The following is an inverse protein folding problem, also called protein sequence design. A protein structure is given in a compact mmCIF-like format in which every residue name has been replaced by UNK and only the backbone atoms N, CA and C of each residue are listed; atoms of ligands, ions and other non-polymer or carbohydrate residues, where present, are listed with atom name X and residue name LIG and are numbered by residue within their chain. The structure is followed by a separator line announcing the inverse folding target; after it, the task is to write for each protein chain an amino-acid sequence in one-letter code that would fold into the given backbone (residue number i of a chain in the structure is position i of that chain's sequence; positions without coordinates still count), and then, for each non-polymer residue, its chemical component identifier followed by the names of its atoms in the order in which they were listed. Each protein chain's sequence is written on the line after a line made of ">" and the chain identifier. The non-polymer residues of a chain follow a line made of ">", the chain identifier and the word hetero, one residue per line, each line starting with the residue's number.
data_IF_654322577507
#
_entry.id   IF_654322577507
#
_cell.length_a   1.000
_cell.length_b   1.000
_cell.length_c   1.000
_cell.angle_alpha   90.00
_cell.angle_beta   90.00
_cell.angle_gamma   90.00
#
_symmetry.space_group_name_H-M   'P 1'
#
loop_
_entity.id
_entity.type
_entity.pdbx_description
1 polymer ?
#
# COMPACT_ATOMS: atom_id res chain seq x y z
N UNK A 1 -46.41 17.10 60.24
CA UNK A 1 -47.00 16.46 61.15
C UNK A 1 -45.05 16.43 62.12
N UNK A 2 -44.78 16.45 63.27
CA UNK A 2 -43.79 15.87 63.81
C UNK A 2 -43.05 14.84 63.62
N UNK A 3 -41.85 14.45 62.98
CA UNK A 3 -41.38 12.83 62.02
C UNK A 3 -40.58 12.71 63.32
N UNK A 4 -40.49 11.43 63.80
CA UNK A 4 -40.10 10.73 65.04
C UNK A 4 -38.86 10.52 64.42
N UNK A 5 -37.79 10.34 65.54
CA UNK A 5 -35.89 10.13 65.14
C UNK A 5 -35.71 9.04 65.84
N UNK A 6 -36.45 8.25 66.11
CA UNK A 6 -35.73 7.02 66.66
C UNK A 6 -37.05 5.71 66.75
N UNK A 7 -36.67 4.59 66.11
CA UNK A 7 -37.31 3.31 66.71
C UNK A 7 -37.94 3.27 67.94
N UNK A 8 -39.14 3.41 67.94
CA UNK A 8 -39.94 3.28 69.12
C UNK A 8 -40.69 1.74 69.59
N UNK A 9 -40.49 1.13 68.90
CA UNK A 9 -40.77 -0.20 69.10
C UNK A 9 -39.64 -0.93 70.25
N UNK A 10 -38.43 -0.19 69.92
CA UNK A 10 -37.20 -0.16 71.34
C UNK A 10 -37.68 -0.39 72.19
N UNK A 11 -38.26 0.38 72.96
CA UNK A 11 -38.55 1.15 74.04
C UNK A 11 -39.56 -0.50 74.93
N UNK A 12 -38.39 -0.46 76.17
CA UNK A 12 -39.43 -1.28 77.20
C UNK A 12 -40.39 -0.51 78.20
N UNK A 13 -41.42 -1.08 78.49
CA UNK A 13 -42.72 -0.07 78.94
C UNK A 13 -41.98 -0.19 80.43
N UNK A 14 -42.02 1.06 81.39
CA UNK A 14 -41.01 1.28 82.48
C UNK A 14 -41.96 0.52 83.35
N UNK A 15 -41.55 0.11 84.71
CA UNK A 15 -42.11 -0.82 85.59
C UNK A 15 -42.46 0.48 86.03
N UNK A 16 -43.69 0.83 86.07
CA UNK A 16 -44.63 1.82 86.80
C UNK A 16 -44.95 1.30 88.38
N UNK A 17 -44.39 -0.12 89.12
CA UNK A 17 -44.30 -0.10 90.16
C UNK A 17 -43.04 -0.51 91.26
N UNK A 18 -42.32 0.32 90.34
CA UNK A 18 -41.23 0.82 90.87
C UNK A 18 -41.07 1.89 91.67
N UNK A 19 -40.22 1.94 92.90
CA UNK A 19 -40.55 3.12 93.90
C UNK A 19 -39.84 4.55 93.09
N UNK A 20 -39.13 4.40 92.15
CA UNK A 20 -38.60 5.59 91.28
C UNK A 20 -40.01 5.87 90.36
N UNK A 21 -40.86 5.45 89.94
CA UNK A 21 -42.36 6.04 89.47
C UNK A 21 -43.41 6.72 90.09
N UNK A 22 -43.49 6.10 91.67
CA UNK A 22 -44.08 6.55 92.97
C UNK A 22 -44.95 8.20 92.43
N UNK A 23 -44.32 9.03 92.16
CA UNK A 23 -44.27 10.99 92.12
C UNK A 23 -45.48 10.28 90.41
N UNK A 24 -45.76 9.41 90.03
CA UNK A 24 -46.09 9.31 88.62
C UNK A 24 -47.43 8.82 88.30
N UNK A 25 -47.60 7.83 89.78
CA UNK A 25 -48.94 7.17 90.12
C UNK A 25 -49.88 8.33 90.96
N UNK A 26 -48.74 8.95 91.62
CA UNK A 26 -49.78 9.50 93.50
C UNK A 26 -51.14 10.20 92.99
N UNK A 27 -50.77 10.87 91.79
CA UNK A 27 -52.35 11.87 91.30
C UNK A 27 -53.20 11.15 90.99
N UNK A 28 -53.13 9.64 90.87
CA UNK A 28 -54.51 8.64 89.86
C UNK A 28 -54.75 8.15 91.50
N UNK A 29 -54.39 8.21 92.68
CA UNK A 29 -54.02 6.80 93.86
C UNK A 29 -55.77 7.94 94.42
N UNK A 30 -56.69 7.08 94.95
CA UNK A 30 -57.75 7.28 96.06
C UNK A 30 -58.42 6.51 97.16
N UNK A 31 -59.23 7.17 97.71
CA UNK A 31 -60.31 5.81 98.47
C UNK A 31 -60.37 4.92 98.04
N UNK A 32 -60.91 5.05 96.64
CA UNK A 32 -61.36 4.02 95.97
C UNK A 32 -60.22 3.21 94.76
N UNK A 33 -58.60 3.62 94.40
CA UNK A 33 -58.20 3.23 93.88
C UNK A 33 -56.51 2.93 94.23
N UNK A 34 -56.45 1.79 94.23
CA UNK A 34 -54.84 1.27 94.94
C UNK A 34 -53.59 1.39 93.86
N UNK A 35 -52.60 2.03 94.24
CA UNK A 35 -51.24 1.86 93.81
C UNK A 35 -50.99 0.92 92.54
N UNK A 36 -51.53 -0.44 92.62
CA UNK A 36 -51.60 -1.12 91.55
C UNK A 36 -52.53 -0.83 90.68
N UNK A 37 -53.53 -0.02 91.03
CA UNK A 37 -54.46 -0.33 89.71
C UNK A 37 -54.30 1.24 89.13
N UNK A 38 -53.68 2.17 89.26
CA UNK A 38 -52.75 3.88 88.90
C UNK A 38 -51.86 3.02 88.42
N UNK A 39 -50.91 2.28 88.65
CA UNK A 39 -50.01 1.93 87.63
C UNK A 39 -50.09 0.93 86.49
N UNK A 40 -51.14 0.15 86.47
CA UNK A 40 -51.70 -0.16 85.78
C UNK A 40 -52.67 0.35 84.55
N UNK A 41 -53.46 1.22 84.82
CA UNK A 41 -53.78 2.09 84.35
C UNK A 41 -52.69 3.18 83.34
N UNK A 42 -51.36 3.52 83.95
CA UNK A 42 -50.65 4.59 83.39
C UNK A 42 -49.66 3.29 82.63
N UNK A 43 -49.44 1.99 82.67
CA UNK A 43 -49.14 1.00 81.72
C UNK A 43 -50.39 0.86 80.33
N UNK A 44 -51.55 1.19 80.78
CA UNK A 44 -52.47 0.53 79.32
C UNK A 44 -52.21 1.92 78.40
N UNK A 45 -52.15 3.49 79.33
CA UNK A 45 -51.98 4.40 78.38
C UNK A 45 -50.31 4.82 77.86
N UNK A 46 -49.38 4.29 78.54
CA UNK A 46 -48.51 4.06 77.65
C UNK A 46 -48.47 2.83 76.78
N UNK A 47 -48.94 1.74 76.70
CA UNK A 47 -48.65 0.37 75.63
C UNK A 47 -49.75 1.47 74.31
N UNK A 48 -50.84 2.27 74.75
CA UNK A 48 -51.55 2.67 73.94
C UNK A 48 -50.74 3.76 72.97
N UNK A 49 -50.03 4.56 73.49
CA UNK A 49 -49.35 5.92 73.15
C UNK A 49 -48.16 4.93 72.07
N UNK A 50 -47.66 4.35 72.59
CA UNK A 50 -46.26 3.41 72.13
C UNK A 50 -46.42 2.77 70.61
N UNK A 51 -48.21 2.43 70.94
CA UNK A 51 -48.45 1.57 69.58
C UNK A 51 -48.73 2.59 68.81
N UNK A 52 -49.49 3.61 68.89
CA UNK A 52 -49.81 5.03 68.11
C UNK A 52 -48.16 4.80 67.26
N UNK A 53 -47.43 5.63 67.77
CA UNK A 53 -46.10 5.80 67.58
C UNK A 53 -45.73 4.46 67.25
N UNK A 54 -45.56 3.51 67.37
CA UNK A 54 -44.99 2.49 66.25
C UNK A 54 -45.73 2.45 65.09
N UNK A 55 -47.23 2.78 65.21
CA UNK A 55 -47.73 3.11 63.61
C UNK A 55 -46.83 3.83 62.72
N UNK A 56 -47.17 5.38 63.39
CA UNK A 56 -46.21 6.34 62.88
C UNK A 56 -44.91 6.25 62.21
N UNK A 57 -44.40 5.23 63.04
CA UNK A 57 -42.34 4.94 62.74
C UNK A 57 -42.85 4.17 61.57
N UNK A 58 -43.83 2.95 61.94
CA UNK A 58 -43.66 2.12 60.65
C UNK A 58 -44.26 3.16 59.46
N UNK A 59 -44.94 3.70 59.21
CA UNK A 59 -45.51 4.53 58.28
C UNK A 59 -44.07 5.30 57.43
N UNK A 60 -44.10 6.11 58.21
CA UNK A 60 -42.67 7.21 57.82
C UNK A 60 -41.50 6.01 57.29
N UNK A 61 -41.15 4.83 57.60
CA UNK A 61 -40.10 3.93 57.65
C UNK A 61 -40.18 3.49 55.80
N UNK A 62 -41.68 3.31 55.71
CA UNK A 62 -42.07 2.66 54.36
C UNK A 62 -42.50 3.90 52.97
N UNK A 63 -42.88 5.37 53.83
CA UNK A 63 -42.67 6.10 52.76
C UNK A 63 -40.99 6.59 52.44
N UNK A 64 -40.23 6.89 53.37
CA UNK A 64 -38.51 6.99 53.64
C UNK A 64 -37.97 5.59 52.21
N UNK A 65 -38.47 4.47 52.91
CA UNK A 65 -37.83 3.69 51.32
C UNK A 65 -39.20 3.71 50.00
N UNK A 66 -40.00 4.11 50.35
CA UNK A 66 -40.88 4.59 48.70
C UNK A 66 -39.86 5.50 47.89
N UNK A 67 -39.86 6.80 48.76
CA UNK A 67 -38.99 8.07 48.19
C UNK A 67 -37.49 8.04 48.00
N UNK A 68 -37.01 6.79 48.38
CA UNK A 68 -35.95 6.48 48.35
C UNK A 68 -35.16 5.38 47.16
N UNK A 69 -36.61 4.29 46.92
CA UNK A 69 -37.02 4.03 45.91
C UNK A 69 -37.22 4.84 44.18
N UNK A 70 -38.22 5.42 44.36
CA UNK A 70 -38.37 6.50 43.50
C UNK A 70 -37.30 7.28 43.06
N UNK A 71 -36.14 7.96 44.13
CA UNK A 71 -35.10 8.84 43.54
C UNK A 71 -33.97 7.81 42.93
N UNK A 72 -33.87 6.66 43.47
CA UNK A 72 -33.17 5.37 42.96
C UNK A 72 -33.28 5.24 41.26
N UNK A 73 -34.30 5.17 40.98
CA UNK A 73 -35.23 4.58 39.95
C UNK A 73 -35.20 6.38 38.82
N UNK A 74 -35.27 7.00 39.00
CA UNK A 74 -35.29 8.31 38.58
C UNK A 74 -33.58 8.39 38.13
N UNK A 75 -32.57 8.40 39.43
CA UNK A 75 -31.59 8.11 39.11
C UNK A 75 -31.12 7.21 38.32
N UNK A 76 -31.22 6.02 38.22
CA UNK A 76 -30.90 5.63 36.93
C UNK A 76 -31.63 5.50 35.73
N UNK A 77 -32.75 6.16 35.36
CA UNK A 77 -33.16 6.42 34.33
C UNK A 77 -32.19 7.39 33.86
N UNK A 78 -32.04 8.52 34.14
CA UNK A 78 -31.16 9.92 34.10
C UNK A 78 -29.88 9.21 33.37
N UNK A 79 -29.37 8.38 34.22
CA UNK A 79 -27.78 7.77 33.94
C UNK A 79 -27.87 7.13 32.65
N UNK A 80 -28.80 6.43 32.46
CA UNK A 80 -29.19 5.32 31.55
C UNK A 80 -29.54 6.39 30.17
N UNK A 81 -29.94 7.48 30.09
CA UNK A 81 -30.45 8.41 29.37
C UNK A 81 -29.08 8.74 28.82
N UNK A 82 -28.10 9.64 29.90
CA UNK A 82 -27.28 10.38 29.69
C UNK A 82 -26.02 8.98 28.44
N UNK A 83 -25.72 7.37 29.41
CA UNK A 83 -25.48 7.25 29.04
C UNK A 83 -25.45 6.27 26.92
N UNK A 84 -26.78 6.16 26.80
CA UNK A 84 -27.35 6.26 25.57
C UNK A 84 -27.51 7.43 24.82
N UNK A 85 -27.12 9.05 24.78
CA UNK A 85 -26.78 9.91 24.71
C UNK A 85 -25.87 10.07 24.34
N UNK A 86 -24.34 9.79 25.08
CA UNK A 86 -22.93 9.89 24.87
C UNK A 86 -23.22 8.64 23.86
N UNK A 87 -23.32 7.02 24.05
CA UNK A 87 -23.20 6.09 22.79
C UNK A 87 -23.60 7.05 21.45
N UNK A 88 -24.92 7.70 21.28
CA UNK A 88 -24.96 7.91 19.85
C UNK A 88 -24.33 9.33 19.79
N UNK A 89 -23.75 9.95 20.43
CA UNK A 89 -22.52 11.54 20.27
C UNK A 89 -21.43 10.33 19.91
N UNK A 90 -21.17 9.44 20.14
CA UNK A 90 -19.32 8.68 19.49
C UNK A 90 -19.80 8.17 18.61
N UNK A 91 -21.18 7.44 18.19
CA UNK A 91 -21.62 6.38 17.30
C UNK A 91 -21.47 7.42 16.08
N UNK A 92 -22.30 8.60 16.40
CA UNK A 92 -22.04 10.25 15.06
C UNK A 92 -20.36 10.93 14.79
N UNK A 93 -20.32 10.86 16.15
CA UNK A 93 -18.45 11.34 15.97
C UNK A 93 -17.91 10.27 15.17
N UNK A 94 -17.94 9.49 15.21
CA UNK A 94 -17.36 8.03 14.61
C UNK A 94 -17.67 7.97 13.03
N UNK A 95 -19.04 8.57 12.89
CA UNK A 95 -19.45 8.07 11.49
C UNK A 95 -19.05 9.27 10.59
N UNK A 96 -18.62 10.19 11.30
CA UNK A 96 -18.30 11.70 10.94
C UNK A 96 -16.77 11.66 10.50
N UNK A 97 -16.46 11.09 11.69
CA UNK A 97 -14.75 11.32 11.03
C UNK A 97 -14.73 10.11 10.40
N UNK A 98 -15.25 9.24 9.80
CA UNK A 98 -15.42 7.68 8.56
C UNK A 98 -15.83 9.01 7.28
N UNK A 99 -16.23 9.75 7.50
CA UNK A 99 -16.95 10.66 6.66
C UNK A 99 -16.01 11.64 5.88
N UNK A 100 -15.24 12.19 6.90
CA UNK A 100 -14.57 13.37 6.75
C UNK A 100 -13.01 12.37 5.94
N UNK A 101 -12.65 11.65 6.98
CA UNK A 101 -11.56 10.91 6.61
C UNK A 101 -11.24 9.77 6.40
N UNK A 102 -12.12 9.43 5.01
CA UNK A 102 -12.40 8.16 4.27
C UNK A 102 -11.01 7.61 4.19
N UNK A 103 -10.17 8.07 3.71
CA UNK A 103 -8.97 7.46 3.35
C UNK A 103 -7.79 6.90 5.02
N UNK A 104 -8.27 6.90 5.73
CA UNK A 104 -7.94 6.79 7.15
C UNK A 104 -8.74 5.24 7.88
N UNK A 105 -10.46 5.35 7.24
CA UNK A 105 -10.95 4.05 7.82
C UNK A 105 -11.83 3.29 6.38
N UNK A 106 -10.95 3.62 5.13
CA UNK A 106 -11.45 2.22 3.77
C UNK A 106 -10.07 1.25 4.66
N UNK A 107 -11.02 0.10 4.59
CA UNK A 107 -10.26 -1.19 4.38
C UNK A 107 -9.14 -0.92 3.62
N UNK A 108 -8.03 -1.25 3.66
CA UNK A 108 -6.51 -1.37 3.33
C UNK A 108 -6.67 -2.46 2.80
N UNK A 109 -7.25 -3.18 1.77
CA UNK A 109 -6.79 -4.57 1.62
C UNK A 109 -5.09 -4.66 1.44
N UNK A 110 -4.67 -5.36 1.99
CA UNK A 110 -3.56 -5.26 1.56
C UNK A 110 -2.88 -6.30 0.19
N UNK A 111 -3.31 -5.72 -0.73
CA UNK A 111 -2.80 -6.61 -1.77
C UNK A 111 -1.51 -6.45 -1.94
N UNK A 112 -0.73 -7.36 -2.85
CA UNK A 112 0.57 -7.34 -2.93
C UNK A 112 0.55 -5.92 -3.50
N UNK A 113 1.91 -5.25 -3.73
CA UNK A 113 2.28 -4.09 -4.38
C UNK A 113 1.99 -4.31 -5.45
N UNK A 114 0.70 -3.62 -6.21
CA UNK A 114 0.60 -3.60 -8.02
C UNK A 114 2.16 -3.86 -7.94
N UNK A 115 2.22 -4.77 -8.98
CA UNK A 115 3.21 -4.35 -10.04
C UNK A 115 3.24 -3.98 -11.51
N UNK A 116 2.15 -2.36 -11.07
CA UNK A 116 2.79 -1.25 -11.27
C UNK A 116 4.09 -0.58 -11.08
N UNK A 117 5.31 -1.48 -11.77
CA UNK A 117 6.67 -0.04 -11.81
C UNK A 117 6.53 1.10 -12.60
N UNK A 118 6.41 1.79 -10.96
CA UNK A 118 6.52 3.30 -10.68
C UNK A 118 8.24 3.55 -11.70
N UNK A 119 8.89 2.15 -11.81
CA UNK A 119 10.57 2.29 -11.98
C UNK A 119 10.16 1.58 -13.17
N UNK A 120 9.43 1.18 -14.08
CA UNK A 120 9.18 0.57 -15.38
C UNK A 120 10.01 1.77 -16.04
N UNK A 121 11.54 1.70 -16.31
CA UNK A 121 11.82 2.82 -17.27
C UNK A 121 11.46 1.58 -19.14
N UNK A 122 10.97 3.12 -19.20
CA UNK A 122 9.89 3.06 -20.44
C UNK A 122 11.36 2.91 -21.44
N UNK A 123 10.93 1.88 -22.42
CA UNK A 123 11.47 1.98 -23.73
C UNK A 123 10.74 2.23 -24.71
N UNK A 124 12.01 3.19 -25.29
CA UNK A 124 11.35 4.55 -26.35
C UNK A 124 10.26 3.81 -26.91
N UNK A 125 9.31 4.24 -27.66
CA UNK A 125 7.90 4.07 -28.21
C UNK A 125 8.34 3.79 -29.92
N UNK A 126 9.37 4.69 -30.18
CA UNK A 126 9.95 3.81 -31.50
C UNK A 126 10.51 2.79 -31.27
N UNK A 127 11.21 2.60 -30.60
CA UNK A 127 11.80 0.81 -30.55
C UNK A 127 10.77 0.04 -30.80
N UNK A 128 9.70 0.07 -29.73
CA UNK A 128 8.81 -0.69 -29.46
C UNK A 128 7.77 -0.69 -30.79
N UNK A 129 7.39 0.21 -31.44
CA UNK A 129 6.79 -0.02 -32.81
C UNK A 129 7.45 -0.53 -34.32
N UNK A 130 9.27 -0.34 -33.67
CA UNK A 130 9.86 -1.59 -34.74
C UNK A 130 9.62 -2.69 -34.22
N UNK A 131 9.38 -3.37 -33.47
CA UNK A 131 9.34 -4.35 -32.97
C UNK A 131 8.11 -5.08 -33.23
N UNK A 132 7.02 -4.60 -33.66
CA UNK A 132 5.64 -4.19 -33.66
C UNK A 132 5.66 -4.33 -35.44
N UNK A 133 6.51 -4.09 -35.60
CA UNK A 133 6.50 -3.85 -37.51
C UNK A 133 7.42 -5.24 -38.03
N UNK A 134 8.28 -5.71 -36.89
CA UNK A 134 9.18 -6.97 -37.31
C UNK A 134 10.38 -6.41 -37.69
N UNK A 135 10.29 -5.03 -37.77
CA UNK A 135 11.94 -4.62 -38.55
C UNK A 135 12.78 -4.49 -37.23
N UNK A 136 14.27 -4.48 -38.07
CA UNK A 136 15.68 -4.05 -37.53
C UNK A 136 15.42 -2.81 -36.54
N UNK A 137 15.76 -2.84 -35.41
CA UNK A 137 16.06 -2.07 -34.42
C UNK A 137 17.27 -1.92 -33.43
N UNK A 138 18.04 -1.13 -33.40
CA UNK A 138 18.92 -0.76 -32.50
C UNK A 138 18.86 -1.53 -30.96
N UNK A 139 19.74 -2.62 -30.23
CA UNK A 139 20.32 -3.07 -28.88
C UNK A 139 19.82 -1.54 -28.15
N UNK A 140 20.55 -0.70 -28.75
CA UNK A 140 20.63 0.29 -27.78
C UNK A 140 19.57 0.87 -26.71
N UNK A 141 18.15 0.85 -27.70
CA UNK A 141 17.30 1.14 -26.63
C UNK A 141 16.74 0.81 -25.19
N UNK A 142 17.56 -0.76 -24.87
CA UNK A 142 17.34 -1.29 -23.87
C UNK A 142 18.55 -1.50 -23.32
N UNK A 143 19.52 -0.75 -23.58
CA UNK A 143 20.41 -0.26 -22.57
C UNK A 143 19.82 0.91 -21.26
N UNK A 144 20.84 0.71 -20.32
CA UNK A 144 20.69 1.74 -19.31
C UNK A 144 20.55 3.10 -19.91
N UNK A 145 21.61 3.63 -20.63
CA UNK A 145 21.45 4.98 -21.01
C UNK A 145 20.73 5.57 -21.63
N UNK A 146 20.17 4.60 -22.92
CA UNK A 146 18.67 4.68 -23.38
C UNK A 146 17.61 4.94 -22.68
N UNK A 147 17.53 4.44 -21.20
CA UNK A 147 16.15 4.15 -20.54
C UNK A 147 16.08 5.42 -19.82
N UNK A 148 17.72 6.09 -19.32
CA UNK A 148 18.01 7.24 -18.31
C UNK A 148 17.14 8.31 -19.19
N UNK A 149 17.80 7.99 -20.58
CA UNK A 149 17.48 9.35 -21.76
C UNK A 149 15.57 9.36 -21.62
N UNK A 150 14.82 8.18 -21.48
CA UNK A 150 13.84 8.44 -21.68
C UNK A 150 13.18 8.59 -20.21
N UNK A 151 13.68 8.45 -18.96
CA UNK A 151 13.20 8.65 -18.26
C UNK A 151 13.62 10.17 -17.22
N UNK A 152 14.45 10.70 -17.87
CA UNK A 152 15.06 12.52 -18.15
C UNK A 152 13.48 12.99 -18.23
N UNK A 153 13.57 14.26 -17.88
CA UNK A 153 12.62 15.37 -18.23
C UNK A 153 12.82 16.13 -19.77
N UNK A 154 11.84 15.55 -20.73
CA UNK A 154 12.23 16.04 -21.97
C UNK A 154 11.35 17.22 -21.94
N UNK A 155 12.50 17.72 -21.65
CA UNK A 155 12.85 19.79 -21.93
C UNK A 155 12.05 19.92 -23.24
N UNK A 156 10.80 20.40 -23.69
CA UNK A 156 9.70 21.02 -24.60
C UNK A 156 10.61 20.80 -25.73
N UNK A 157 10.33 19.88 -26.40
CA UNK A 157 10.05 19.74 -27.71
C UNK A 157 8.88 19.75 -28.36
N UNK A 158 8.40 20.82 -29.31
CA UNK A 158 7.01 21.48 -29.49
C UNK A 158 6.98 20.20 -30.95
N UNK A 159 6.72 18.93 -30.48
CA UNK A 159 6.40 18.16 -31.69
C UNK A 159 4.94 17.61 -31.43
N UNK A 160 4.26 18.71 -31.78
CA UNK A 160 2.36 18.63 -31.11
C UNK A 160 1.78 17.23 -32.17
N UNK A 161 2.42 16.98 -33.48
CA UNK A 161 2.01 16.34 -34.47
C UNK A 161 1.42 15.02 -34.18
N UNK A 162 0.48 14.75 -34.53
CA UNK A 162 -0.12 12.93 -34.38
C UNK A 162 0.16 12.27 -35.45
N UNK A 163 0.75 11.27 -35.95
CA UNK A 163 0.89 10.37 -37.07
C UNK A 163 -0.22 9.27 -36.83
N UNK A 164 -0.98 8.82 -37.91
CA UNK A 164 -1.89 7.67 -37.48
C UNK A 164 -0.83 6.57 -37.67
N UNK A 165 -1.14 5.49 -37.05
CA UNK A 165 -0.14 4.15 -36.91
C UNK A 165 -1.12 3.15 -36.67
N UNK A 166 -0.83 1.92 -37.72
CA UNK A 166 -2.24 0.66 -37.20
C UNK A 166 -1.28 -0.25 -36.32
N UNK A 167 -2.33 -0.48 -35.57
CA UNK A 167 -1.90 -1.53 -34.60
C UNK A 167 -2.83 -2.52 -33.77
N UNK A 168 -2.78 -3.77 -34.27
CA UNK A 168 -3.71 -4.71 -33.78
C UNK A 168 -5.27 -3.85 -34.82
N UNK A 169 -5.15 -3.72 -35.91
CA UNK A 169 -6.27 -3.12 -36.88
C UNK A 169 -6.87 -1.73 -36.73
N UNK A 170 -6.61 -1.60 -35.80
CA UNK A 170 -7.08 -0.03 -34.74
C UNK A 170 -6.13 0.93 -35.17
N UNK A 171 -6.42 2.35 -35.65
CA UNK A 171 -5.60 3.27 -35.77
C UNK A 171 -5.48 3.98 -34.60
N UNK A 172 -4.36 4.04 -34.01
CA UNK A 172 -3.38 4.31 -33.19
C UNK A 172 -2.57 5.79 -33.20
N UNK A 173 -3.06 6.93 -32.72
CA UNK A 173 -1.88 8.30 -32.65
C UNK A 173 -0.81 8.17 -32.00
N UNK A 174 0.16 8.04 -32.74
CA UNK A 174 1.66 8.38 -32.00
C UNK A 174 1.84 9.80 -32.18
N UNK A 175 2.79 10.35 -31.20
CA UNK A 175 3.53 11.90 -31.41
C UNK A 175 4.21 11.33 -32.53
N UNK A 176 4.61 12.51 -33.06
CA UNK A 176 5.69 12.40 -33.94
C UNK A 176 7.17 12.72 -32.81
N UNK A 177 6.92 12.83 -32.45
CA UNK A 177 8.42 12.61 -31.54
C UNK A 177 8.75 11.11 -31.28
N UNK A 178 7.79 10.29 -31.19
CA UNK A 178 7.69 8.88 -30.92
C UNK A 178 7.47 8.43 -31.96
N UNK A 179 8.17 8.68 -33.45
CA UNK A 179 7.83 8.52 -34.40
C UNK A 179 10.04 8.40 -34.92
N UNK A 180 10.10 9.24 -33.96
CA UNK A 180 11.88 9.89 -34.04
C UNK A 180 12.72 8.79 -33.62
N UNK A 181 13.83 8.52 -34.33
CA UNK A 181 14.91 7.95 -33.33
C UNK A 181 15.60 8.38 -32.88
N UNK A 182 16.08 8.25 -31.36
CA UNK A 182 16.96 9.21 -30.65
C UNK A 182 17.98 9.90 -31.26
N UNK A 183 18.41 10.83 -30.96
CA UNK A 183 19.75 11.35 -31.54
C UNK A 183 21.22 10.91 -31.23
N UNK A 184 21.19 10.48 -29.87
CA UNK A 184 22.06 9.15 -29.06
C UNK A 184 21.97 7.66 -29.59
N UNK A 185 21.14 6.79 -30.46
CA UNK A 185 21.33 5.71 -30.51
C UNK A 185 23.17 5.52 -31.13
N UNK A 186 23.11 4.36 -30.76
CA UNK A 186 24.58 3.85 -31.01
C UNK A 186 24.13 2.42 -31.73
N UNK A 187 24.67 2.07 -32.80
CA UNK A 187 24.98 1.09 -33.29
C UNK A 187 25.31 -0.03 -32.48
N UNK A 188 24.70 -1.19 -33.34
CA UNK A 188 25.07 -2.63 -32.16
C UNK A 188 26.61 -2.66 -32.28
N UNK A 189 27.26 -2.75 -33.47
CA UNK A 189 28.99 -2.87 -33.81
C UNK A 189 29.37 -1.81 -32.78
N UNK A 190 28.95 -0.89 -32.54
CA UNK A 190 29.83 -0.12 -31.49
C UNK A 190 29.60 -0.14 -29.69
N UNK A 191 28.13 -0.52 -29.99
CA UNK A 191 27.71 -0.95 -28.25
C UNK A 191 28.72 -2.02 -27.51
N UNK A 192 29.58 -1.28 -25.88
CA UNK A 192 30.30 -2.11 -24.84
C UNK A 192 29.38 -3.27 -25.18
N UNK A 193 30.16 -4.35 -24.89
CA UNK A 193 29.93 -5.61 -24.65
C UNK A 193 29.22 -6.17 -22.91
N UNK A 194 29.00 -4.98 -21.98
CA UNK A 194 28.24 -4.83 -20.89
C UNK A 194 26.80 -4.59 -21.58
N UNK A 195 26.82 -3.46 -21.65
CA UNK A 195 25.49 -2.66 -22.41
C UNK A 195 24.45 -3.71 -23.76
N UNK A 196 25.48 -4.50 -24.16
CA UNK A 196 24.79 -5.39 -24.94
C UNK A 196 23.95 -6.61 -23.90
N UNK A 197 24.94 -6.70 -23.13
CA UNK A 197 24.76 -8.29 -21.91
C UNK A 197 23.36 -7.75 -21.08
N UNK A 198 23.45 -6.55 -21.53
CA UNK A 198 21.97 -6.20 -20.47
C UNK A 198 20.70 -5.73 -21.21
N UNK A 199 20.98 -5.40 -22.73
CA UNK A 199 20.16 -5.45 -23.36
C UNK A 199 19.22 -6.50 -23.57
N UNK A 200 19.67 -7.45 -23.67
CA UNK A 200 19.07 -8.95 -24.46
C UNK A 200 17.76 -9.38 -23.64
N UNK A 201 18.04 -9.48 -22.22
CA UNK A 201 16.53 -10.01 -21.07
C UNK A 201 15.68 -9.23 -21.35
N UNK A 202 16.48 -7.47 -21.63
CA UNK A 202 14.77 -6.91 -22.02
C UNK A 202 14.30 -7.02 -23.25
N UNK A 203 15.14 -6.74 -24.08
CA UNK A 203 14.28 -7.16 -25.64
C UNK A 203 13.66 -8.12 -25.68
N UNK A 204 14.24 -9.44 -25.04
CA UNK A 204 13.76 -10.79 -25.11
C UNK A 204 12.25 -10.76 -24.08
N UNK A 205 12.14 -10.08 -23.64
CA UNK A 205 10.71 -10.02 -22.29
C UNK A 205 10.03 -9.51 -23.38
N UNK A 206 10.29 -8.10 -24.25
CA UNK A 206 9.24 -7.28 -24.82
C UNK A 206 9.06 -7.63 -26.43
N UNK A 207 9.74 -8.48 -26.68
CA UNK A 207 9.59 -9.85 -28.01
C UNK A 207 8.09 -10.39 -27.45
N UNK A 208 8.37 -10.98 -26.14
CA UNK A 208 7.34 -11.54 -25.93
C UNK A 208 5.81 -11.04 -25.47
N UNK A 209 5.99 -9.78 -24.70
CA UNK A 209 5.44 -8.78 -24.42
C UNK A 209 4.46 -8.27 -25.99
N UNK A 210 4.95 -8.04 -27.21
CA UNK A 210 4.39 -8.02 -27.93
C UNK A 210 4.15 -9.18 -29.45
N UNK A 211 3.71 -10.08 -29.18
CA UNK A 211 3.24 -11.66 -29.75
C UNK A 211 3.79 -11.34 -30.57
N UNK A 212 5.39 -12.09 -30.51
CA UNK A 212 6.12 -12.50 -31.44
C UNK A 212 5.85 -14.04 -31.18
N UNK A 213 6.42 -14.28 -33.23
CA UNK A 213 6.63 -16.21 -32.94
C UNK A 213 7.63 -16.56 -31.69
N UNK A 214 6.93 -17.63 -30.85
CA UNK A 214 7.84 -18.00 -29.86
C UNK A 214 9.33 -18.98 -30.66
N UNK A 215 9.46 -19.52 -31.56
CA UNK A 215 10.15 -19.72 -32.39
C UNK A 215 11.23 -18.42 -32.89
N UNK A 216 10.86 -17.53 -33.21
CA UNK A 216 12.24 -16.31 -33.25
C UNK A 216 12.56 -15.80 -32.03
N UNK A 217 11.66 -15.78 -30.99
CA UNK A 217 12.11 -15.36 -29.86
C UNK A 217 13.07 -16.07 -29.19
N UNK A 218 13.15 -17.63 -29.31
CA UNK A 218 13.91 -18.57 -28.94
C UNK A 218 15.18 -18.46 -29.81
N UNK A 219 14.96 -18.48 -31.23
CA UNK A 219 16.11 -18.31 -32.24
C UNK A 219 17.60 -17.28 -31.73
N UNK A 220 16.26 -15.88 -31.68
CA UNK A 220 16.80 -14.78 -30.89
C UNK A 220 18.02 -15.11 -30.37
N UNK A 221 17.28 -15.20 -28.92
CA UNK A 221 17.40 -15.36 -27.49
C UNK A 221 19.00 -16.81 -27.11
N UNK A 222 18.65 -17.55 -28.49
CA UNK A 222 19.63 -18.63 -28.77
C UNK A 222 20.91 -17.94 -29.22
N UNK A 223 20.91 -17.04 -30.23
CA UNK A 223 21.82 -16.24 -31.00
C UNK A 223 22.54 -15.52 -30.12
N UNK A 224 22.02 -14.57 -29.34
CA UNK A 224 22.45 -13.30 -28.59
C UNK A 224 23.51 -14.30 -27.04
N UNK A 225 22.52 -15.74 -26.63
CA UNK A 225 23.36 -16.63 -26.13
C UNK A 225 24.91 -16.93 -26.67
N UNK A 226 25.01 -17.28 -27.84
CA UNK A 226 25.95 -18.10 -28.28
C UNK A 226 27.18 -16.71 -28.49
N UNK A 227 26.56 -16.10 -28.86
CA UNK A 227 27.56 -14.34 -28.86
C UNK A 227 28.02 -14.78 -27.61
N UNK A 228 27.40 -14.67 -26.41
CA UNK A 228 27.97 -14.12 -25.15
C UNK A 228 28.70 -15.35 -24.74
N UNK A 229 28.70 -16.95 -24.93
CA UNK A 229 29.30 -17.95 -24.80
C UNK A 229 30.85 -17.95 -25.88
N UNK A 230 30.73 -17.27 -26.90
CA UNK A 230 32.08 -17.40 -27.62
C UNK A 230 32.95 -17.25 -27.04
N UNK A 231 34.17 -17.53 -27.84
CA UNK A 231 35.59 -17.78 -27.33
C UNK A 231 35.97 -16.30 -27.12
N UNK A 232 35.62 -15.31 -28.59
CA UNK A 232 36.05 -13.99 -28.61
C UNK A 232 35.35 -12.86 -27.65
N UNK A 233 34.28 -13.53 -26.96
CA UNK A 233 33.67 -12.51 -26.06
C UNK A 233 34.43 -12.18 -24.47
N UNK A 234 35.08 -13.37 -24.23
CA UNK A 234 36.16 -13.10 -23.09
C UNK A 234 37.86 -12.89 -23.69
N UNK A 235 37.51 -12.48 -24.53
CA UNK A 235 39.01 -12.28 -25.16
C UNK A 235 39.47 -11.14 -24.54
N UNK A 236 40.72 -10.70 -24.18
CA UNK A 236 41.51 -9.69 -24.13
C UNK A 236 41.49 -8.63 -25.35
N UNK A 237 41.35 -9.08 -26.68
CA UNK A 237 42.07 -8.43 -27.63
C UNK A 237 40.42 -7.33 -27.92
N UNK A 238 40.74 -6.33 -28.26
CA UNK A 238 39.36 -5.48 -28.53
C UNK A 238 39.13 -6.00 -30.34
N UNK A 239 39.80 -6.00 -30.96
CA UNK A 239 39.18 -6.48 -32.30
C UNK A 239 38.85 -7.42 -32.25
N UNK A 240 39.14 -8.62 -31.32
CA UNK A 240 38.09 -10.12 -31.60
C UNK A 240 36.67 -9.92 -30.79
N UNK A 241 36.45 -9.09 -30.12
CA UNK A 241 35.09 -8.12 -29.51
C UNK A 241 34.74 -7.48 -30.74
N UNK A 242 35.13 -7.17 -30.87
CA UNK A 242 34.29 -5.78 -32.06
C UNK A 242 34.41 -6.74 -32.98
N UNK A 243 34.85 -7.75 -33.72
CA UNK A 243 34.53 -8.85 -34.82
C UNK A 243 32.89 -9.60 -34.39
N UNK A 244 33.03 -9.49 -32.73
CA UNK A 244 31.36 -9.97 -32.45
C UNK A 244 30.08 -9.07 -32.73
N UNK A 245 30.73 -7.80 -32.23
CA UNK A 245 29.51 -6.81 -31.92
C UNK A 245 29.33 -6.77 -33.93
N UNK A 246 30.12 -6.36 -34.87
CA UNK A 246 30.05 -5.75 -35.74
C UNK A 246 29.53 -7.27 -36.80
N UNK A 247 29.55 -8.66 -36.22
CA UNK A 247 28.97 -10.04 -36.58
C UNK A 247 27.56 -10.15 -36.18
N UNK A 248 27.44 -9.47 -35.36
CA UNK A 248 25.75 -9.46 -34.48
C UNK A 248 24.58 -8.76 -35.29
N UNK A 249 25.59 -7.43 -35.65
CA UNK A 249 24.64 -6.63 -36.28
C UNK A 249 23.95 -6.68 -37.74
N UNK A 250 25.33 -7.26 -38.28
CA UNK A 250 25.51 -7.55 -39.68
C UNK A 250 24.64 -9.02 -39.92
N UNK A 251 24.47 -10.04 -39.53
CA UNK A 251 23.56 -10.85 -38.92
C UNK A 251 22.13 -10.69 -38.65
N UNK A 252 21.39 -9.83 -37.38
CA UNK A 252 20.49 -9.43 -37.47
C UNK A 252 20.11 -8.53 -37.92
N UNK A 253 20.54 -7.89 -38.91
CA UNK A 253 20.13 -6.18 -40.27
C UNK A 253 19.84 -7.47 -41.36
N UNK A 254 20.79 -8.52 -41.92
CA UNK A 254 20.37 -9.59 -42.97
C UNK A 254 18.93 -9.97 -42.69
N UNK A 255 19.01 -10.49 -41.20
CA UNK A 255 17.70 -11.55 -40.99
C UNK A 255 16.28 -10.60 -41.78
N UNK A 256 16.66 -9.68 -40.37
CA UNK A 256 15.09 -9.23 -40.81
C UNK A 256 14.77 -8.51 -42.18
N UNK A 257 15.63 -8.32 -42.83
CA UNK A 257 15.73 -8.06 -44.54
C UNK A 257 15.14 -8.75 -45.21
N UNK A 258 15.87 -10.11 -45.01
CA UNK A 258 15.57 -11.36 -45.77
C UNK A 258 14.12 -12.10 -45.56
N UNK A 259 14.00 -11.63 -43.78
CA UNK A 259 12.05 -11.72 -44.06
C UNK A 259 11.56 -10.86 -44.64
N UNK A 260 11.75 -9.58 -44.64
CA UNK A 260 10.64 -8.49 -44.88
C UNK A 260 10.50 -8.61 -46.65
N UNK A 261 11.76 -9.08 -47.11
CA UNK A 261 11.23 -9.49 -49.07
C UNK A 261 10.92 -10.81 -49.15
N UNK A 262 10.82 -11.60 -48.28
CA UNK A 262 10.07 -13.19 -48.56
C UNK A 262 10.90 -13.69 -49.04
N UNK A 263 12.49 -14.03 -49.07
CA UNK A 263 13.03 -14.63 -49.79
C UNK A 263 13.92 -15.51 -48.95
N UNK A 264 13.06 -15.97 -47.96
CA UNK A 264 13.48 -16.67 -46.33
C UNK A 264 14.68 -16.49 -45.41
N UNK A 265 14.76 -16.84 -44.54
CA UNK A 265 15.24 -16.36 -43.59
C UNK A 265 15.72 -17.66 -42.81
N UNK A 266 17.26 -17.65 -42.22
CA UNK A 266 18.58 -18.52 -41.59
C UNK A 266 18.40 -18.57 -39.91
N UNK A 267 18.77 -19.50 -39.44
CA UNK A 267 18.71 -19.92 -38.25
C UNK A 267 19.62 -18.55 -37.51
N UNK A 268 19.36 -17.73 -37.02
CA UNK A 268 21.00 -16.79 -36.63
C UNK A 268 21.59 -17.40 -34.85
N UNK A 269 21.04 -18.25 -34.35
CA UNK A 269 21.59 -19.23 -33.37
C UNK A 269 22.85 -20.12 -34.08
N UNK A 270 23.00 -20.43 -35.13
CA UNK A 270 23.87 -21.09 -35.30
C UNK A 270 25.30 -20.02 -36.06
N UNK A 271 25.96 -19.45 -35.43
CA UNK A 271 27.66 -19.10 -35.42
C UNK A 271 28.30 -19.37 -36.46
N UNK A 272 28.08 -18.46 -37.52
CA UNK A 272 28.77 -18.65 -39.05
C UNK A 272 30.98 -18.26 -38.75
N UNK A 273 31.28 -19.44 -38.69
CA UNK A 273 32.78 -19.17 -38.12
C UNK A 273 33.80 -18.51 -39.50
N UNK A 274 33.13 -19.04 -40.76
CA UNK A 274 33.73 -18.17 -42.35
C UNK A 274 33.26 -17.00 -42.41
N UNK A 275 32.23 -16.33 -41.48
CA UNK A 275 31.93 -14.74 -41.64
C UNK A 275 32.37 -14.49 -40.52
N UNK A 276 32.67 -15.13 -39.44
CA UNK A 276 33.43 -14.39 -38.61
C UNK A 276 34.97 -14.14 -38.49
N UNK A 277 35.57 -15.46 -39.45
CA UNK A 277 37.17 -15.01 -40.11
C UNK A 277 37.32 -14.27 -40.99
N UNK A 278 36.14 -14.23 -41.63
CA UNK A 278 36.46 -12.74 -42.88
C UNK A 278 36.45 -11.44 -42.09
N UNK A 279 35.54 -10.90 -41.23
CA UNK A 279 35.27 -10.07 -40.56
C UNK A 279 36.32 -9.64 -39.87
N UNK A 280 37.06 -10.33 -39.23
CA UNK A 280 38.30 -10.80 -38.10
C UNK A 280 39.01 -10.09 -39.13
N UNK A 281 39.22 -10.79 -40.67
CA UNK A 281 40.69 -10.00 -41.76
C UNK A 281 40.22 -8.67 -42.17
N UNK A 282 38.80 -8.71 -42.83
CA UNK A 282 38.53 -6.88 -43.21
C UNK A 282 39.05 -6.30 -41.17
N UNK A 283 38.82 -6.51 -40.01
CA UNK A 283 39.08 -5.17 -39.28
C UNK A 283 40.27 -5.40 -38.64
N UNK A 284 40.95 -6.38 -38.90
CA UNK A 284 42.66 -6.37 -38.48
C UNK A 284 43.21 -5.34 -39.70
N UNK A 285 42.52 -5.81 -40.98
CA UNK A 285 43.54 -4.85 -42.28
C UNK A 285 43.24 -3.36 -42.20
N UNK A 286 41.76 -3.05 -41.64
CA UNK A 286 41.35 -1.41 -41.43
C UNK A 286 42.53 -1.31 -40.56
N UNK A 287 42.46 -1.58 -39.15
CA UNK A 287 43.35 -1.20 -38.24
C UNK A 287 44.87 -1.22 -38.23
N UNK A 288 45.65 -1.96 -38.92
CA UNK A 288 46.69 -2.34 -39.53
C UNK A 288 47.03 -0.70 -40.69
N UNK A 289 46.08 -0.76 -41.12
CA UNK A 289 45.87 0.63 -42.27
C UNK A 289 46.29 2.13 -41.10
N UNK A 290 45.07 2.28 -40.29
CA UNK A 290 45.20 3.26 -39.49
C UNK A 290 45.98 3.56 -38.69
N UNK A 291 47.27 2.21 -38.30
CA UNK A 291 48.38 2.31 -37.41
C UNK A 291 49.23 2.73 -38.56
N UNK A 292 49.55 2.47 -39.77
CA UNK A 292 50.02 2.79 -40.86
C UNK A 292 50.40 4.58 -40.98
N UNK A 293 49.25 5.08 -41.53
CA UNK A 293 48.67 6.03 -41.74
C UNK A 293 48.60 7.17 -40.31
N UNK A 294 48.53 7.12 -39.25
CA UNK A 294 48.74 7.73 -37.99
C UNK A 294 50.45 7.30 -37.23
N UNK A 295 51.13 6.62 -37.60
CA UNK A 295 53.01 6.61 -38.06
C UNK A 295 53.29 7.58 -38.92
N UNK A 296 52.76 7.51 -40.17
CA UNK A 296 52.92 8.45 -41.06
C UNK A 296 53.17 9.80 -40.96
N UNK A 297 51.48 10.26 -40.30
CA UNK A 297 51.38 12.11 -39.99
C UNK A 297 52.12 11.95 -38.76
N UNK A 298 52.60 11.17 -37.44
CA UNK A 298 53.16 11.27 -36.64
C UNK A 298 55.10 11.89 -37.19
N UNK A 299 55.66 10.83 -38.17
CA UNK A 299 57.09 11.38 -38.42
C UNK A 299 56.90 12.54 -39.59
N UNK A 300 55.88 12.99 -40.59
CA UNK A 300 55.93 14.14 -41.14
C UNK A 300 55.77 15.62 -39.94
N UNK A 301 55.29 15.28 -38.98
CA UNK A 301 54.98 16.07 -37.57
C UNK A 301 56.20 16.70 -37.14
N UNK A 302 57.29 15.63 -36.97
CA UNK A 302 58.24 15.72 -35.98
C UNK A 302 59.73 16.39 -37.37
N UNK A 303 59.49 16.51 -38.50
CA UNK A 303 60.10 17.24 -39.43
C UNK A 303 59.78 18.38 -39.66
N UNK A 304 58.88 19.80 -39.12
CA UNK A 304 58.79 21.00 -38.91
C UNK A 304 59.13 21.68 -37.83
#
# INVERSE_FOLDING_TARGET
>A
MNRLHSDLSLLVCPDFTSDQHHASHTPFVSTTVTNAQAAESLKVVWVATNDDLCVQWQQQVVEDEHLRAEQEHLAGEESLCLQQAHQLEEETACLDERKKNKFKHTEILMQPRPDTNEDEAFVSDFALWKIDKGQFVELYYWTNDSLDETLAPQNTQDDEGLIPSEQNGATVWLSTAASKPSKHVVPDQLLLPANFAQAIPRIVADLEKHDWPEQCILMLARFWGAIMTHRYWNSNDKITQQVLMVYQEEQCRSWHNAVALGTGAWDLSIISDVVLARLFDCIMRESCHAAYDAQVRFTCFQHK
#
